data_IF_439241077122
#
_entry.id   IF_439241077122
#
_cell.length_a   1.000
_cell.length_b   1.000
_cell.length_c   1.000
_cell.angle_alpha   90.00
_cell.angle_beta   90.00
_cell.angle_gamma   90.00
#
_symmetry.space_group_name_H-M   'P 1'
#
loop_
_entity.id
_entity.type
_entity.pdbx_description
1 polymer ?
#
# COMPACT_ATOMS: atom_id res chain seq x y z
N UNK A 1 15.19 10.16 86.94
CA UNK A 1 16.61 9.98 88.13
C UNK A 1 16.84 11.25 87.75
N UNK A 2 17.44 12.35 88.98
CA UNK A 2 18.64 13.56 88.56
C UNK A 2 19.53 13.31 88.41
N UNK A 3 20.67 14.04 87.51
CA UNK A 3 21.82 13.81 86.59
C UNK A 3 22.75 13.76 88.52
N UNK A 4 23.95 12.61 88.50
CA UNK A 4 24.69 13.08 89.47
C UNK A 4 25.43 14.56 89.53
N UNK A 5 25.50 15.20 88.38
CA UNK A 5 25.94 16.63 88.25
C UNK A 5 24.85 17.31 88.94
N UNK A 6 23.54 17.22 88.84
CA UNK A 6 22.38 18.24 89.40
C UNK A 6 22.21 17.93 91.66
N UNK A 7 22.69 16.53 91.79
CA UNK A 7 22.79 16.45 92.98
C UNK A 7 24.12 17.06 93.52
N UNK A 8 24.93 16.89 92.61
CA UNK A 8 26.15 17.83 93.19
C UNK A 8 25.88 19.02 93.58
N UNK A 9 25.17 19.83 92.68
CA UNK A 9 24.94 21.26 92.54
C UNK A 9 24.06 21.99 93.54
N UNK A 10 22.78 20.77 93.82
CA UNK A 10 21.83 20.86 94.94
C UNK A 10 22.88 20.58 96.45
N UNK A 11 23.83 19.66 96.18
CA UNK A 11 24.96 19.96 97.51
C UNK A 11 25.57 21.22 97.51
N UNK A 12 26.14 21.59 96.68
CA UNK A 12 26.80 23.07 96.39
C UNK A 12 25.94 23.59 97.65
N UNK A 13 24.67 23.88 96.74
CA UNK A 13 24.21 25.50 97.32
C UNK A 13 24.10 25.12 98.64
N UNK A 14 23.30 23.76 99.15
CA UNK A 14 23.23 23.55 100.53
C UNK A 14 24.70 23.82 101.83
N UNK A 15 25.80 23.60 101.26
CA UNK A 15 26.88 23.85 101.47
C UNK A 15 27.51 25.55 101.49
N UNK A 16 26.88 26.29 100.30
CA UNK A 16 27.18 27.58 100.59
C UNK A 16 26.13 28.24 101.54
N UNK A 17 24.83 27.64 101.84
CA UNK A 17 23.77 27.66 102.80
C UNK A 17 24.47 28.04 104.38
N UNK A 18 25.10 27.03 104.46
CA UNK A 18 25.59 26.49 105.72
C UNK A 18 27.02 27.65 105.68
N UNK A 19 27.47 27.42 104.74
CA UNK A 19 28.39 28.56 104.85
C UNK A 19 28.16 29.87 105.16
N UNK A 20 26.90 30.54 105.50
CA UNK A 20 27.08 31.76 106.23
C UNK A 20 26.65 31.30 107.61
N UNK A 21 26.99 30.19 108.25
CA UNK A 21 26.79 29.72 109.79
C UNK A 21 28.47 29.58 110.22
N UNK A 22 29.52 28.81 109.25
CA UNK A 22 30.53 28.47 109.32
C UNK A 22 31.56 28.60 108.17
N UNK A 23 32.68 29.06 107.65
CA UNK A 23 33.64 29.19 106.46
C UNK A 23 33.92 28.52 106.01
N UNK A 24 34.52 27.02 106.91
CA UNK A 24 34.65 26.07 106.38
C UNK A 24 33.99 25.37 105.32
N UNK A 25 32.70 25.25 105.19
CA UNK A 25 31.73 24.98 104.35
C UNK A 25 31.48 25.60 102.62
N UNK A 26 31.90 26.81 102.98
CA UNK A 26 32.57 27.66 101.70
C UNK A 26 33.55 27.02 101.04
N UNK A 27 34.55 26.91 101.57
CA UNK A 27 35.86 25.85 101.32
C UNK A 27 35.84 24.87 100.32
N UNK A 28 34.56 23.95 101.26
CA UNK A 28 34.31 22.38 100.62
C UNK A 28 33.01 22.50 99.22
N UNK A 29 32.67 23.86 99.72
CA UNK A 29 31.73 23.91 98.26
C UNK A 29 32.30 24.58 97.28
N UNK A 30 32.76 25.14 96.62
CA UNK A 30 34.26 25.33 95.98
C UNK A 30 34.91 24.08 96.07
N UNK A 31 35.59 23.34 96.27
CA UNK A 31 36.00 22.27 95.87
C UNK A 31 35.08 21.01 95.12
N UNK A 32 33.85 21.09 95.43
CA UNK A 32 32.63 20.08 94.98
C UNK A 32 32.00 21.03 94.00
N UNK A 33 32.38 22.23 93.57
CA UNK A 33 32.25 22.85 91.91
C UNK A 33 33.39 22.73 91.13
N UNK A 34 34.52 22.77 91.36
CA UNK A 34 35.30 22.14 90.59
C UNK A 34 35.64 20.92 90.44
N UNK A 35 35.32 19.89 91.04
CA UNK A 35 34.50 18.11 91.02
C UNK A 35 33.39 18.35 89.76
N UNK A 36 32.71 18.84 90.09
CA UNK A 36 31.67 19.20 88.68
C UNK A 36 32.20 19.92 87.60
N UNK A 37 32.67 20.65 87.25
CA UNK A 37 33.29 21.16 85.97
C UNK A 37 34.34 20.21 85.49
N UNK A 38 35.08 19.58 86.21
CA UNK A 38 36.04 18.04 85.85
C UNK A 38 35.21 16.49 85.30
N UNK A 39 33.92 17.05 86.13
CA UNK A 39 32.77 15.90 85.59
C UNK A 39 32.17 16.30 84.27
N UNK A 40 31.88 17.59 84.25
CA UNK A 40 30.85 18.01 82.80
C UNK A 40 32.04 17.51 81.77
N UNK A 41 33.46 18.05 82.02
CA UNK A 41 34.53 18.02 80.89
C UNK A 41 34.49 16.89 80.95
N UNK A 42 34.72 15.70 81.41
CA UNK A 42 35.09 14.10 81.19
C UNK A 42 33.22 13.71 80.49
N UNK A 43 32.39 14.55 80.30
CA UNK A 43 31.33 13.69 79.96
C UNK A 43 31.21 14.15 78.67
N UNK A 44 31.84 15.53 78.59
CA UNK A 44 31.50 15.72 76.81
C UNK A 44 32.83 15.29 76.35
N UNK A 45 33.95 14.77 76.81
CA UNK A 45 34.80 14.24 76.32
C UNK A 45 34.13 12.98 75.93
N UNK A 46 33.69 12.22 77.01
CA UNK A 46 32.86 11.08 76.09
C UNK A 46 31.86 11.06 75.20
N UNK A 47 31.24 12.18 75.17
CA UNK A 47 30.01 12.51 74.17
C UNK A 47 31.07 12.31 73.09
N UNK A 48 31.74 12.89 72.90
CA UNK A 48 32.79 13.34 71.89
C UNK A 48 33.40 12.24 71.45
N UNK A 49 33.61 11.12 71.55
CA UNK A 49 34.03 10.05 71.39
C UNK A 49 33.56 9.04 70.85
N UNK A 50 32.14 9.45 71.72
CA UNK A 50 31.30 8.11 71.18
C UNK A 50 30.60 8.85 69.66
N UNK A 51 30.69 10.22 69.54
CA UNK A 51 29.80 10.61 68.46
C UNK A 51 31.11 10.76 67.03
N UNK A 52 32.55 10.61 67.50
CA UNK A 52 33.37 10.08 66.35
C UNK A 52 33.39 8.51 65.84
N UNK A 53 33.11 7.61 67.20
CA UNK A 53 32.95 6.15 66.81
C UNK A 53 31.27 6.14 65.95
N UNK A 54 30.30 6.97 66.41
CA UNK A 54 29.18 6.67 65.45
C UNK A 54 29.15 7.12 63.86
N UNK A 55 30.22 8.14 63.91
CA UNK A 55 30.48 9.00 62.55
C UNK A 55 31.66 7.68 61.90
N UNK A 56 32.14 7.08 62.09
CA UNK A 56 33.19 6.23 61.62
C UNK A 56 32.84 4.53 61.47
N UNK A 57 31.32 4.86 62.27
CA UNK A 57 30.90 3.33 62.01
C UNK A 57 29.80 3.67 60.32
N UNK A 58 29.23 4.80 60.59
CA UNK A 58 28.64 4.81 58.89
C UNK A 58 29.42 5.27 57.76
N UNK A 59 30.73 5.48 58.03
CA UNK A 59 31.18 5.23 56.96
C UNK A 59 31.77 3.85 56.30
N UNK A 60 32.29 3.34 57.54
CA UNK A 60 32.24 1.73 57.34
C UNK A 60 30.86 0.90 56.66
N UNK A 61 29.61 1.33 57.22
CA UNK A 61 28.87 0.49 56.59
C UNK A 61 28.76 1.19 54.91
N UNK A 62 28.43 2.25 54.67
CA UNK A 62 28.97 2.87 53.42
C UNK A 62 29.70 2.01 52.67
N UNK A 63 30.68 2.60 53.14
CA UNK A 63 32.13 1.62 52.23
C UNK A 63 31.55 0.08 51.98
N UNK A 64 30.93 -1.17 52.97
CA UNK A 64 30.93 -2.34 52.96
C UNK A 64 29.83 -2.31 52.19
N UNK A 65 28.95 -1.69 51.72
CA UNK A 65 27.77 -1.72 50.91
C UNK A 65 27.66 -1.66 49.66
N UNK A 66 28.76 -0.47 48.77
CA UNK A 66 29.52 0.29 48.04
C UNK A 66 30.59 -0.98 47.24
N UNK A 67 31.65 -1.94 48.39
CA UNK A 67 32.39 -2.91 48.69
C UNK A 67 31.13 -4.36 47.86
N UNK A 68 30.11 -4.44 48.72
CA UNK A 68 28.96 -5.65 48.20
C UNK A 68 28.70 -5.32 46.86
N UNK A 69 28.63 -4.41 46.34
CA UNK A 69 27.79 -3.85 44.95
C UNK A 69 28.72 -4.02 44.07
N UNK A 70 29.87 -3.58 44.39
CA UNK A 70 31.32 -4.17 43.14
C UNK A 70 31.25 -5.70 43.46
N UNK A 71 31.25 -6.54 44.56
CA UNK A 71 31.60 -7.62 44.71
C UNK A 71 30.28 -8.56 43.97
N UNK A 72 29.27 -7.92 44.32
CA UNK A 72 28.21 -8.21 43.24
C UNK A 72 27.73 -8.11 41.49
N UNK A 73 28.19 -7.11 41.18
CA UNK A 73 29.05 -7.07 39.81
C UNK A 73 29.83 -7.88 39.28
N UNK A 74 31.07 -7.72 40.06
CA UNK A 74 32.09 -9.04 39.71
C UNK A 74 31.40 -10.23 39.40
N UNK A 75 30.90 -11.01 40.31
CA UNK A 75 30.16 -12.05 40.23
C UNK A 75 29.08 -11.97 39.02
N UNK A 76 28.38 -11.11 38.64
CA UNK A 76 27.03 -11.12 37.45
C UNK A 76 27.80 -11.54 36.54
N UNK A 77 28.88 -10.68 35.93
CA UNK A 77 29.51 -10.29 34.72
C UNK A 77 30.46 -11.26 34.92
N UNK A 78 31.03 -12.25 35.80
CA UNK A 78 32.61 -12.60 35.69
C UNK A 78 33.61 -12.10 35.36
N UNK A 79 33.66 -10.94 35.76
CA UNK A 79 34.90 -9.94 35.65
C UNK A 79 35.57 -9.48 36.50
N UNK A 80 36.77 -8.68 36.61
CA UNK A 80 37.50 -7.83 37.39
C UNK A 80 36.85 -5.96 37.22
N UNK A 81 37.62 -5.05 37.93
CA UNK A 81 37.55 -4.41 38.32
C UNK A 81 37.55 -3.53 37.35
N UNK A 82 38.25 -3.46 36.41
CA UNK A 82 38.94 -2.69 34.74
C UNK A 82 37.78 -3.36 33.95
N UNK A 83 37.33 -4.88 33.77
CA UNK A 83 36.27 -5.70 32.63
C UNK A 83 35.37 -5.29 33.12
N UNK A 84 35.00 -4.53 34.50
CA UNK A 84 33.16 -4.27 34.87
C UNK A 84 33.16 -3.01 33.92
N UNK A 85 34.80 -2.02 33.87
CA UNK A 85 34.64 -0.45 33.82
C UNK A 85 34.37 -0.59 31.99
N UNK A 86 35.13 -1.46 31.36
CA UNK A 86 34.98 -1.65 29.84
C UNK A 86 33.80 -2.14 29.27
N UNK A 87 33.12 -3.14 30.51
CA UNK A 87 31.55 -3.44 29.97
C UNK A 87 31.00 -2.44 30.13
N UNK A 88 30.70 -1.49 31.35
CA UNK A 88 30.00 -0.22 31.33
C UNK A 88 30.33 0.38 30.30
N UNK A 89 31.02 0.82 29.70
CA UNK A 89 31.41 1.40 28.26
C UNK A 89 31.12 0.98 27.09
N UNK A 90 30.93 -0.07 27.09
CA UNK A 90 30.38 -0.93 26.06
C UNK A 90 28.89 -0.90 25.87
N UNK A 91 28.28 -0.91 27.47
CA UNK A 91 26.70 -1.14 27.42
C UNK A 91 26.21 0.41 27.26
N UNK A 92 26.92 1.36 28.05
CA UNK A 92 26.32 2.61 27.35
C UNK A 92 26.60 3.04 26.08
N UNK A 93 27.67 2.44 25.39
CA UNK A 93 27.27 2.59 24.02
C UNK A 93 26.46 2.15 23.46
N UNK A 94 26.48 0.92 23.87
CA UNK A 94 24.74 0.22 23.03
C UNK A 94 23.84 1.08 23.46
N UNK A 95 23.39 1.42 24.73
CA UNK A 95 22.27 2.00 24.73
C UNK A 95 21.53 3.08 24.20
N UNK A 96 22.87 4.33 24.18
CA UNK A 96 23.28 5.55 22.99
C UNK A 96 22.32 4.99 21.76
N UNK A 97 23.04 3.97 21.20
CA UNK A 97 23.01 3.78 19.65
C UNK A 97 21.48 3.60 19.28
N UNK A 98 20.92 3.00 21.05
CA UNK A 98 19.48 2.12 20.19
C UNK A 98 18.76 3.55 20.75
N UNK A 99 18.88 5.09 21.35
CA UNK A 99 18.25 5.80 21.57
C UNK A 99 18.28 6.75 20.56
N UNK A 100 19.42 6.66 19.58
CA UNK A 100 19.54 7.03 18.39
C UNK A 100 18.70 6.49 17.50
N UNK A 101 18.78 5.16 17.06
CA UNK A 101 17.93 4.65 16.35
C UNK A 101 16.22 4.69 16.52
N UNK A 102 15.82 4.71 17.86
CA UNK A 102 14.44 4.99 18.48
C UNK A 102 14.55 6.63 17.78
N UNK A 103 15.26 7.68 17.90
CA UNK A 103 15.09 9.04 16.94
C UNK A 103 14.96 8.87 15.69
N UNK A 104 15.78 8.39 15.02
CA UNK A 104 15.79 8.01 13.59
C UNK A 104 13.98 7.52 13.16
N UNK A 105 14.15 6.14 13.62
CA UNK A 105 12.92 5.64 13.44
C UNK A 105 11.23 6.53 13.51
N UNK A 106 11.54 7.04 14.41
CA UNK A 106 10.33 8.22 14.67
C UNK A 106 10.47 9.22 13.74
N UNK A 107 11.46 10.06 13.15
CA UNK A 107 11.67 10.98 12.40
C UNK A 107 10.81 10.63 10.73
N UNK A 108 11.54 9.32 10.58
CA UNK A 108 10.89 8.30 9.54
C UNK A 108 9.65 8.04 9.50
N UNK A 109 8.98 7.52 10.68
CA UNK A 109 7.21 7.13 10.89
C UNK A 109 6.59 8.82 10.35
N UNK A 110 7.24 10.03 10.94
CA UNK A 110 6.07 10.88 10.67
C UNK A 110 6.90 11.87 9.49
N UNK A 111 7.49 11.44 8.48
CA UNK A 111 7.90 11.66 7.64
C UNK A 111 6.84 11.08 6.47
N UNK A 112 7.02 9.85 6.39
CA UNK A 112 5.70 9.16 5.83
C UNK A 112 4.55 9.32 5.92
N UNK A 113 4.21 9.75 7.17
CA UNK A 113 2.94 10.49 7.59
C UNK A 113 2.36 11.34 6.97
N UNK A 114 3.43 12.41 6.85
CA UNK A 114 3.58 13.73 5.92
C UNK A 114 3.51 13.11 4.28
N UNK A 115 4.45 12.66 3.91
CA UNK A 115 3.83 12.05 2.42
C UNK A 115 2.59 11.60 2.48
N UNK A 116 2.39 10.26 2.75
CA UNK A 116 0.84 9.79 2.89
C UNK A 116 -0.10 10.71 2.90
N UNK A 117 -0.40 12.13 3.49
CA UNK A 117 -1.08 13.07 3.49
C UNK A 117 -1.02 14.08 2.54
N UNK A 118 0.07 14.35 2.41
CA UNK A 118 0.05 14.71 0.91
C UNK A 118 -0.06 13.92 -0.23
N UNK A 119 -0.49 12.43 -0.58
CA UNK A 119 -0.32 11.94 -1.06
C UNK A 119 -2.02 11.71 -1.88
N UNK A 120 -2.80 11.61 -0.35
CA UNK A 120 -4.28 11.17 -0.30
C UNK A 120 -4.98 11.93 -1.33
N UNK A 121 -4.78 13.34 -1.23
CA UNK A 121 -5.64 14.46 -1.98
C UNK A 121 -5.04 13.81 -3.98
N UNK A 122 -3.59 13.75 -3.51
CA UNK A 122 -3.75 13.37 -5.24
C UNK A 122 -4.98 12.15 -5.58
N UNK A 123 -4.40 11.16 -4.93
CA UNK A 123 -5.15 9.69 -5.12
C UNK A 123 -6.96 9.91 -5.30
N UNK A 124 -7.21 11.26 -4.29
CA UNK A 124 -8.66 11.36 -4.33
C UNK A 124 -9.32 11.70 -5.68
N UNK A 125 -8.43 12.75 -6.52
CA UNK A 125 -8.29 13.69 -7.46
C UNK A 125 -8.48 12.50 -8.80
N UNK A 126 -7.41 11.48 -8.39
CA UNK A 126 -7.12 10.40 -9.88
C UNK A 126 -8.39 9.98 -9.72
N UNK A 127 -9.03 8.93 -9.24
CA UNK A 127 -9.84 8.40 -8.35
C UNK A 127 -11.32 9.42 -8.78
N UNK A 128 -11.72 10.41 -9.03
CA UNK A 128 -12.48 11.20 -9.20
C UNK A 128 -12.45 11.54 -10.47
N UNK A 129 -11.74 11.90 -11.72
CA UNK A 129 -11.24 11.38 -13.00
C UNK A 129 -11.30 10.15 -13.55
N UNK A 130 -11.10 8.91 -12.90
CA UNK A 130 -11.70 7.59 -13.32
C UNK A 130 -12.83 7.64 -13.10
N UNK A 131 -13.18 7.80 -12.26
CA UNK A 131 -14.93 7.48 -12.21
C UNK A 131 -15.73 8.75 -13.16
N UNK A 132 -15.18 9.66 -13.41
CA UNK A 132 -15.92 10.26 -14.55
C UNK A 132 -15.45 9.72 -16.26
N UNK A 133 -14.13 9.62 -16.03
CA UNK A 133 -14.03 8.99 -17.69
C UNK A 133 -14.91 7.91 -18.22
N UNK A 134 -14.52 6.65 -16.84
CA UNK A 134 -15.35 5.53 -16.44
C UNK A 134 -16.56 5.67 -17.36
N UNK A 135 -17.82 6.48 -16.23
CA UNK A 135 -19.27 6.68 -16.69
C UNK A 135 -19.42 7.25 -18.32
N UNK A 136 -18.20 7.81 -18.79
CA UNK A 136 -18.16 7.95 -20.42
C UNK A 136 -18.35 7.04 -21.46
N UNK A 137 -16.99 6.02 -20.98
CA UNK A 137 -16.42 5.16 -21.78
C UNK A 137 -17.94 3.79 -21.11
N UNK A 138 -18.34 3.42 -20.52
CA UNK A 138 -19.53 2.53 -20.09
C UNK A 138 -20.49 3.12 -21.12
N UNK A 139 -21.19 4.66 -21.15
CA UNK A 139 -22.28 4.54 -22.07
C UNK A 139 -21.86 4.45 -23.55
N UNK A 140 -20.40 4.67 -24.07
CA UNK A 140 -20.08 4.62 -25.47
C UNK A 140 -19.97 3.08 -25.53
N UNK A 141 -19.35 2.41 -24.97
CA UNK A 141 -19.42 0.85 -24.91
C UNK A 141 -20.80 0.24 -24.86
N UNK A 142 -21.48 0.78 -24.15
CA UNK A 142 -22.63 -0.11 -24.58
C UNK A 142 -23.82 0.81 -25.36
N UNK A 143 -23.26 1.74 -26.26
CA UNK A 143 -24.15 1.88 -27.36
C UNK A 143 -23.15 0.71 -28.03
N UNK A 144 -22.13 1.17 -28.45
CA UNK A 144 -21.64 0.13 -29.60
C UNK A 144 -21.85 -0.94 -29.62
N UNK A 145 -22.01 -1.77 -28.54
CA UNK A 145 -22.24 -3.40 -28.21
C UNK A 145 -23.45 -3.47 -28.44
N UNK A 146 -24.90 -2.63 -28.15
CA UNK A 146 -26.19 -2.67 -28.57
C UNK A 146 -26.32 -2.60 -30.29
N UNK A 147 -25.11 -1.55 -31.04
CA UNK A 147 -25.26 -1.74 -32.22
C UNK A 147 -24.80 -2.66 -32.90
N UNK A 148 -23.88 -3.42 -32.45
CA UNK A 148 -23.61 -4.54 -32.31
C UNK A 148 -24.79 -5.81 -32.55
N UNK A 149 -25.53 -5.65 -32.37
CA UNK A 149 -26.64 -6.43 -32.05
C UNK A 149 -26.92 -7.02 -30.86
N UNK A 150 -26.15 -7.02 -29.87
CA UNK A 150 -26.70 -7.59 -28.80
C UNK A 150 -27.46 -6.77 -27.59
N UNK A 151 -28.69 -6.73 -28.09
CA UNK A 151 -29.75 -5.88 -27.49
C UNK A 151 -29.87 -5.78 -26.06
N UNK A 152 -29.78 -4.55 -25.36
CA UNK A 152 -29.94 -5.47 -23.69
C UNK A 152 -28.57 -5.57 -23.28
N UNK A 153 -27.63 -5.68 -23.43
CA UNK A 153 -26.30 -5.53 -23.07
C UNK A 153 -25.99 -4.28 -22.40
N UNK A 154 -25.12 -4.50 -21.71
CA UNK A 154 -24.72 -3.40 -20.53
C UNK A 154 -23.08 -3.65 -20.31
N UNK A 155 -22.54 -2.54 -20.33
CA UNK A 155 -21.10 -2.21 -19.75
C UNK A 155 -21.02 -1.65 -18.86
N UNK A 156 -19.94 -1.83 -17.80
CA UNK A 156 -20.15 -0.73 -16.40
C UNK A 156 -18.02 -1.20 -16.05
N UNK A 157 -18.23 -0.18 -16.03
CA UNK A 157 -16.41 0.06 -15.30
C UNK A 157 -16.56 0.54 -13.74
N UNK A 158 -16.59 -0.72 -13.02
CA UNK A 158 -16.42 -0.29 -11.55
C UNK A 158 -15.09 0.10 -11.24
N UNK A 159 -15.03 1.23 -10.97
CA UNK A 159 -13.91 2.06 -10.00
C UNK A 159 -14.57 1.68 -8.35
N UNK A 160 -13.58 0.69 -7.94
CA UNK A 160 -13.82 0.75 -6.41
C UNK A 160 -12.21 1.11 -5.18
N UNK A 161 -12.54 2.38 -5.17
CA UNK A 161 -11.55 3.22 -4.84
C UNK A 161 -11.69 3.31 -3.13
N UNK A 162 -9.90 3.14 -2.77
CA UNK A 162 -9.52 3.45 -1.54
C UNK A 162 -10.02 4.67 -0.97
N UNK A 163 -9.79 4.62 0.28
CA UNK A 163 -10.58 5.88 1.40
C UNK A 163 -9.80 6.33 2.37
N UNK A 164 -9.42 7.65 2.80
CA UNK A 164 -9.19 7.99 3.83
C UNK A 164 -9.34 7.37 4.72
N UNK A 165 -10.64 6.58 5.19
CA UNK A 165 -10.54 5.69 6.36
C UNK A 165 -9.39 4.17 6.21
N UNK A 166 -9.36 4.19 5.21
CA UNK A 166 -7.87 2.79 4.88
C UNK A 166 -6.85 3.72 5.14
N UNK A 167 -6.39 4.91 5.05
CA UNK A 167 -4.99 5.64 5.57
C UNK A 167 -5.23 5.14 6.97
N UNK A 168 -6.27 5.18 7.74
CA UNK A 168 -5.83 5.06 9.72
C UNK A 168 -5.49 4.04 9.68
N UNK A 169 -5.27 2.71 8.80
CA UNK A 169 -4.92 1.60 8.86
C UNK A 169 -3.57 1.59 8.23
N UNK A 170 -2.69 1.32 8.26
CA UNK A 170 -1.20 1.81 7.33
C UNK A 170 -1.06 0.22 6.62
N UNK A 171 -1.71 -1.06 7.50
CA UNK A 171 -1.07 -2.12 7.06
C UNK A 171 -1.94 -2.41 5.34
N UNK A 172 -3.11 -2.18 5.73
CA UNK A 172 -4.50 -2.02 4.77
C UNK A 172 -4.36 -1.02 3.98
N UNK A 173 -3.81 0.43 4.13
CA UNK A 173 -2.72 1.42 2.82
C UNK A 173 -2.20 0.83 2.35
N UNK A 174 -1.49 0.16 2.93
CA UNK A 174 0.60 -0.48 1.85
C UNK A 174 0.14 -1.72 1.48
N UNK A 175 -1.24 -2.30 1.10
CA UNK A 175 -1.97 -3.65 0.87
C UNK A 175 -2.86 -2.65 -0.73
N UNK A 176 -3.63 -1.79 -0.61
CA UNK A 176 -4.58 -1.23 -1.50
C UNK A 176 -3.94 -0.28 -2.48
N UNK A 177 -2.40 0.10 -2.40
CA UNK A 177 -1.80 1.27 -2.91
C UNK A 177 -0.69 0.51 -3.81
N UNK A 178 -0.70 1.01 -5.06
CA UNK A 178 0.23 0.65 -6.58
C UNK A 178 0.69 1.65 -6.89
N UNK A 179 2.00 1.66 -7.80
CA UNK A 179 2.28 2.29 -8.47
C UNK A 179 1.20 3.48 -9.39
N UNK A 180 0.39 2.52 -9.36
CA UNK A 180 -1.49 2.73 -10.40
C UNK A 180 -2.28 3.81 -9.53
N UNK A 181 -1.74 3.99 -8.46
CA UNK A 181 -2.90 4.67 -6.98
C UNK A 181 -3.64 3.39 -6.85
N UNK A 182 -5.09 4.02 -5.60
CA UNK A 182 -5.26 3.05 -4.60
C UNK A 182 -6.43 2.78 -5.60
N UNK A 183 -7.40 2.95 -6.64
CA UNK A 183 -8.25 2.12 -7.27
C UNK A 183 -7.96 1.02 -7.96
N UNK A 184 -8.97 -0.04 -7.50
CA UNK A 184 -8.84 -1.23 -8.35
C UNK A 184 -10.31 -1.23 -9.41
N UNK A 185 -10.05 -1.17 -10.69
CA UNK A 185 -10.83 -1.20 -11.86
C UNK A 185 -11.26 -2.23 -12.61
N UNK A 186 -12.39 -2.78 -12.67
CA UNK A 186 -12.73 -4.16 -13.13
C UNK A 186 -14.09 -3.62 -14.04
N UNK A 187 -13.86 -4.64 -15.35
CA UNK A 187 -14.56 -4.37 -16.10
C UNK A 187 -15.68 -5.41 -16.48
N UNK A 188 -17.39 -5.05 -15.90
CA UNK A 188 -18.35 -5.55 -15.72
C UNK A 188 -18.92 -5.29 -17.68
N UNK A 189 -19.87 -6.50 -17.47
CA UNK A 189 -20.62 -6.48 -18.73
C UNK A 189 -21.90 -7.46 -17.86
N UNK A 190 -23.38 -7.29 -18.86
CA UNK A 190 -24.14 -8.24 -19.16
C UNK A 190 -24.08 -8.40 -20.07
N UNK A 191 -24.63 -9.48 -20.62
CA UNK A 191 -25.03 -9.54 -22.32
C UNK A 191 -26.65 -9.28 -22.72
N UNK A 192 -27.79 -9.96 -21.56
CA UNK A 192 -29.24 -10.09 -22.38
C UNK A 192 -29.95 -9.53 -20.63
N UNK A 193 -31.45 -9.37 -21.15
CA UNK A 193 -31.83 -8.43 -20.11
C UNK A 193 -32.21 -9.14 -19.30
N UNK A 194 -32.04 -9.32 -17.80
CA UNK A 194 -32.14 -10.10 -16.61
C UNK A 194 -31.39 -10.88 -16.08
N UNK A 195 -30.22 -10.42 -16.31
CA UNK A 195 -29.32 -11.33 -15.94
C UNK A 195 -28.49 -10.09 -14.90
N UNK A 196 -27.23 -10.62 -14.09
CA UNK A 196 -26.79 -9.33 -13.17
C UNK A 196 -25.38 -9.15 -14.30
N UNK A 197 -25.19 -8.29 -13.98
CA UNK A 197 -23.45 -8.06 -14.32
C UNK A 197 -22.71 -8.71 -13.64
N UNK A 198 -21.55 -8.83 -14.77
CA UNK A 198 -20.37 -10.20 -14.17
C UNK A 198 -18.81 -9.95 -14.92
N UNK A 199 -17.79 -10.18 -14.28
CA UNK A 199 -16.53 -9.37 -14.96
C UNK A 199 -16.49 -9.92 -16.13
N UNK A 200 -15.92 -9.38 -17.06
CA UNK A 200 -15.84 -9.53 -18.60
C UNK A 200 -14.78 -10.62 -18.74
N UNK A 201 -14.02 -11.23 -18.09
CA UNK A 201 -13.41 -12.44 -17.90
C UNK A 201 -14.04 -13.47 -17.84
N UNK A 202 -15.71 -13.87 -17.40
CA UNK A 202 -16.77 -14.80 -17.09
C UNK A 202 -17.30 -15.11 -18.21
N UNK A 203 -17.07 -14.18 -19.52
CA UNK A 203 -17.99 -14.86 -20.66
C UNK A 203 -17.51 -15.79 -20.96
N UNK A 204 -18.27 -16.72 -21.63
CA UNK A 204 -17.99 -18.29 -22.13
C UNK A 204 -18.66 -18.11 -23.53
N UNK A 205 -19.72 -17.43 -23.92
CA UNK A 205 -19.84 -17.28 -25.48
C UNK A 205 -18.55 -16.70 -26.64
N UNK A 206 -17.78 -17.31 -27.01
CA UNK A 206 -16.61 -16.72 -28.22
C UNK A 206 -16.99 -15.56 -29.13
N UNK A 207 -18.28 -15.77 -29.77
CA UNK A 207 -18.93 -14.63 -30.69
C UNK A 207 -19.50 -13.24 -29.73
N UNK A 208 -19.75 -13.61 -28.44
CA UNK A 208 -19.71 -12.57 -27.97
C UNK A 208 -18.62 -11.62 -27.34
N UNK A 209 -17.95 -12.49 -26.97
CA UNK A 209 -16.10 -11.96 -26.56
C UNK A 209 -15.97 -11.19 -27.60
N UNK A 210 -15.75 -11.88 -28.92
CA UNK A 210 -15.08 -11.13 -30.09
C UNK A 210 -15.85 -10.03 -30.66
N UNK A 211 -17.19 -9.60 -30.59
CA UNK A 211 -17.74 -8.44 -30.89
C UNK A 211 -17.85 -7.77 -29.63
N UNK A 212 -17.65 -7.68 -28.60
CA UNK A 212 -16.95 -6.80 -27.18
C UNK A 212 -15.40 -6.47 -27.63
N UNK A 213 -14.44 -7.38 -27.78
CA UNK A 213 -13.16 -6.94 -28.12
C UNK A 213 -13.32 -6.22 -29.02
N UNK A 214 -13.96 -6.34 -30.24
CA UNK A 214 -13.95 -5.17 -31.45
C UNK A 214 -14.22 -4.06 -31.21
N UNK A 215 -15.31 -3.98 -30.04
CA UNK A 215 -15.87 -2.45 -29.62
C UNK A 215 -14.78 -1.69 -28.43
N UNK A 216 -14.17 -2.66 -27.38
CA UNK A 216 -12.89 -2.19 -27.18
C UNK A 216 -11.94 -1.95 -27.72
N UNK A 217 -11.34 -2.29 -28.44
CA UNK A 217 -10.41 -1.99 -29.64
C UNK A 217 -10.29 -1.02 -30.83
N UNK A 218 -11.83 -0.84 -30.97
CA UNK A 218 -11.94 0.61 -31.81
C UNK A 218 -11.87 1.64 -30.58
N UNK A 219 -12.25 1.77 -29.40
CA UNK A 219 -12.16 2.94 -28.51
C UNK A 219 -10.82 2.74 -27.98
N UNK A 220 -10.26 1.81 -27.79
CA UNK A 220 -8.61 2.14 -26.82
C UNK A 220 -7.44 2.83 -28.33
N UNK A 221 -7.86 1.56 -29.64
CA UNK A 221 -6.95 2.16 -31.15
C UNK A 221 -7.38 3.99 -31.09
N UNK A 222 -7.92 4.39 -31.27
CA UNK A 222 -8.34 5.58 -31.12
C UNK A 222 -7.67 6.55 -30.31
N UNK A 223 -7.49 5.71 -28.64
CA UNK A 223 -6.75 6.51 -27.67
C UNK A 223 -5.24 5.88 -27.84
N UNK A 224 -4.52 5.17 -28.45
CA UNK A 224 -3.07 4.82 -28.74
C UNK A 224 -2.87 4.67 -29.80
N UNK A 225 -3.27 5.43 -31.07
CA UNK A 225 -2.82 5.12 -32.12
C UNK A 225 -1.91 4.11 -33.03
N UNK A 226 -2.84 3.17 -32.51
CA UNK A 226 -2.37 1.93 -33.49
C UNK A 226 -2.63 2.13 -34.71
N UNK A 227 -1.50 1.62 -36.00
CA UNK A 227 -1.62 1.85 -37.45
C UNK A 227 -2.24 0.65 -37.88
N UNK A 228 -2.09 -0.68 -37.01
CA UNK A 228 -2.58 -1.78 -37.97
C UNK A 228 -3.43 -2.59 -36.71
N UNK A 229 -4.22 -3.22 -37.01
CA UNK A 229 -5.22 -4.49 -36.40
C UNK A 229 -5.58 -5.37 -37.12
N UNK A 230 -5.09 -6.40 -36.08
CA UNK A 230 -5.61 -7.67 -36.80
C UNK A 230 -7.10 -8.61 -35.99
N UNK A 231 -7.65 -8.86 -37.07
CA UNK A 231 -9.21 -9.59 -36.64
C UNK A 231 -9.07 -10.99 -36.84
N UNK A 232 -9.08 -11.68 -36.11
CA UNK A 232 -9.20 -13.24 -36.03
C UNK A 232 -10.60 -14.00 -35.49
N UNK A 233 -11.06 -14.90 -36.45
CA UNK A 233 -12.46 -15.47 -35.44
C UNK A 233 -13.51 -14.30 -35.03
N UNK A 234 -13.78 -13.23 -35.69
CA UNK A 234 -14.58 -12.06 -35.52
C UNK A 234 -16.18 -12.08 -36.13
N UNK A 235 -16.60 -13.37 -36.83
CA UNK A 235 -17.36 -13.99 -37.57
C UNK A 235 -17.91 -15.40 -36.78
N UNK A 236 -17.12 -15.96 -36.01
CA UNK A 236 -17.60 -17.05 -35.34
C UNK A 236 -19.12 -16.97 -34.57
N UNK A 237 -19.93 -17.56 -34.97
CA UNK A 237 -21.20 -17.53 -33.91
C UNK A 237 -22.39 -16.32 -34.64
N UNK A 238 -22.16 -15.80 -35.63
CA UNK A 238 -22.60 -14.86 -35.99
C UNK A 238 -23.42 -15.28 -37.63
N UNK A 239 -24.86 -14.73 -37.17
CA UNK A 239 -25.67 -14.86 -38.72
C UNK A 239 -25.27 -13.63 -39.30
N UNK A 240 -26.40 -13.97 -40.68
CA UNK A 240 -26.35 -12.89 -41.87
C UNK A 240 -26.48 -11.27 -41.31
N UNK A 241 -27.37 -11.01 -40.51
CA UNK A 241 -27.83 -9.45 -40.82
C UNK A 241 -26.65 -9.11 -39.67
N UNK A 242 -25.94 -9.77 -38.87
CA UNK A 242 -25.10 -9.26 -37.95
C UNK A 242 -23.50 -9.25 -38.73
N UNK A 243 -23.74 -9.64 -39.74
CA UNK A 243 -22.23 -9.93 -40.53
C UNK A 243 -22.34 -8.70 -41.27
N UNK A 244 -23.07 -7.70 -41.46
CA UNK A 244 -22.83 -6.44 -42.35
C UNK A 244 -22.77 -5.46 -41.09
N UNK A 245 -23.42 -5.74 -39.93
CA UNK A 245 -23.08 -4.43 -39.42
C UNK A 245 -21.33 -4.58 -38.54
N UNK A 246 -21.29 -5.71 -38.60
CA UNK A 246 -19.47 -5.90 -38.03
C UNK A 246 -18.84 -5.27 -39.02
N UNK A 247 -19.01 -6.01 -40.83
CA UNK A 247 -18.49 -5.42 -41.81
C UNK A 247 -18.30 -3.85 -41.79
N UNK A 248 -19.52 -2.93 -41.65
CA UNK A 248 -19.45 -2.03 -41.69
C UNK A 248 -18.63 -1.33 -40.62
N UNK A 249 -18.64 -1.38 -39.02
CA UNK A 249 -17.92 -1.05 -38.36
C UNK A 249 -16.10 -1.32 -38.73
N UNK A 250 -16.20 -2.43 -39.45
CA UNK A 250 -14.45 -2.72 -39.83
C UNK A 250 -14.31 -1.59 -41.36
N UNK A 251 -15.19 -1.15 -42.04
CA UNK A 251 -14.72 -0.34 -43.15
C UNK A 251 -15.13 0.99 -42.18
N UNK A 252 -15.40 1.39 -41.16
CA UNK A 252 -15.28 2.46 -40.37
C UNK A 252 -13.75 2.92 -39.84
N UNK A 253 -13.61 1.50 -39.32
CA UNK A 253 -11.89 1.74 -38.46
C UNK A 253 -10.84 1.57 -39.57
N UNK A 254 -11.24 1.20 -41.14
CA UNK A 254 -10.24 0.95 -42.32
C UNK A 254 -10.25 2.60 -42.90
N UNK A 255 -11.11 3.49 -42.43
CA UNK A 255 -10.91 4.75 -42.86
C UNK A 255 -9.57 5.65 -42.05
N UNK A 256 -9.32 5.28 -40.85
CA UNK A 256 -8.28 5.22 -40.42
C UNK A 256 -6.88 4.58 -40.20
N UNK A 257 -7.17 3.30 -40.06
CA UNK A 257 -6.17 2.37 -39.86
C UNK A 257 -6.17 1.29 -40.76
N UNK A 258 -5.21 0.46 -40.86
CA UNK A 258 -5.03 -0.98 -41.35
C UNK A 258 -5.81 -1.60 -40.76
N UNK A 259 -6.49 -2.51 -41.41
CA UNK A 259 -7.45 -3.57 -40.91
C UNK A 259 -7.06 -5.05 -41.51
N UNK A 260 -6.65 -5.87 -40.91
CA UNK A 260 -6.69 -7.00 -41.69
C UNK A 260 -7.85 -8.01 -40.70
N UNK A 261 -8.78 -8.49 -41.43
CA UNK A 261 -9.69 -9.32 -40.74
C UNK A 261 -9.78 -10.97 -41.47
N UNK A 262 -9.76 -12.14 -41.25
CA UNK A 262 -9.60 -13.55 -41.57
C UNK A 262 -11.20 -13.77 -41.62
N UNK A 263 -11.80 -13.77 -42.33
CA UNK A 263 -13.23 -14.02 -42.14
C UNK A 263 -13.68 -15.16 -43.34
N UNK A 264 -14.73 -15.71 -43.12
CA UNK A 264 -15.30 -16.77 -43.86
C UNK A 264 -16.53 -16.30 -44.25
N UNK A 265 -17.18 -15.06 -43.93
CA UNK A 265 -18.16 -14.75 -44.08
C UNK A 265 -18.18 -13.35 -45.87
N UNK A 266 -19.00 -13.86 -46.52
CA UNK A 266 -19.54 -12.69 -48.09
C UNK A 266 -19.68 -11.43 -47.26
N UNK A 267 -20.16 -11.19 -46.31
CA UNK A 267 -20.67 -10.14 -46.06
C UNK A 267 -19.84 -8.83 -45.27
N UNK A 268 -18.25 -9.61 -44.92
CA UNK A 268 -16.88 -9.21 -44.48
C UNK A 268 -16.33 -9.06 -45.38
N UNK A 269 -16.26 -9.92 -45.88
CA UNK A 269 -15.06 -9.68 -47.40
C UNK A 269 -15.82 -8.94 -48.34
N UNK A 270 -16.79 -8.68 -48.48
CA UNK A 270 -17.49 -7.92 -49.68
C UNK A 270 -16.92 -6.47 -49.46
N UNK A 271 -16.72 -5.94 -48.39
CA UNK A 271 -16.53 -4.67 -48.00
C UNK A 271 -14.93 -4.33 -47.64
N UNK A 272 -14.57 -5.53 -47.85
CA UNK A 272 -12.48 -4.92 -47.99
C UNK A 272 -12.34 -4.28 -49.01
N UNK A 273 -11.43 -3.28 -48.91
CA UNK A 273 -10.69 -2.65 -49.53
C UNK A 273 -9.63 -3.31 -51.35
N UNK A 274 -9.05 -4.51 -50.04
CA UNK A 274 -8.46 -5.80 -50.65
C UNK A 274 -8.90 -6.91 -50.35
N UNK A 275 -8.93 -8.39 -51.65
CA UNK A 275 -9.47 -8.62 -50.74
C UNK A 275 -8.70 -10.45 -51.30
N UNK A 276 -7.69 -10.94 -50.68
CA UNK A 276 -6.74 -11.79 -50.28
C UNK A 276 -7.29 -13.18 -50.14
N UNK A 277 -7.50 -14.18 -51.08
CA UNK A 277 -8.15 -15.68 -51.02
C UNK A 277 -6.86 -16.75 -50.63
N UNK A 278 -7.05 -17.21 -49.40
CA UNK A 278 -5.69 -18.13 -49.19
C UNK A 278 -6.27 -19.52 -49.68
N UNK A 279 -5.93 -20.11 -50.17
CA UNK A 279 -5.77 -21.63 -51.00
C UNK A 279 -4.94 -22.80 -50.64
N UNK A 280 -5.17 -23.77 -50.03
CA UNK A 280 -4.31 -24.76 -49.88
C UNK A 280 -4.04 -25.26 -50.93
N UNK A 281 -3.12 -25.92 -51.28
CA UNK A 281 -2.45 -26.76 -52.51
C UNK A 281 -1.65 -27.79 -52.42
N UNK A 282 -1.99 -29.18 -53.18
CA UNK A 282 -0.86 -30.50 -52.68
C UNK A 282 0.38 -30.45 -54.38
N UNK A 283 1.87 -29.67 -53.26
CA UNK A 283 2.63 -30.06 -54.03
C UNK A 283 3.79 -30.61 -53.83
N UNK A 284 4.43 -31.81 -54.27
CA UNK A 284 5.40 -32.73 -54.11
C UNK A 284 5.43 -33.47 -52.69
N UNK A 285 3.92 -33.78 -52.94
CA UNK A 285 3.61 -34.68 -51.59
C UNK A 285 3.09 -33.81 -50.60
N UNK A 286 2.94 -32.28 -50.33
CA UNK A 286 3.17 -31.81 -49.08
C UNK A 286 2.07 -30.26 -49.18
N UNK A 287 0.89 -30.23 -48.50
CA UNK A 287 0.75 -29.17 -48.46
C UNK A 287 0.90 -27.72 -47.98
N UNK A 288 0.48 -26.88 -49.07
CA UNK A 288 1.00 -25.84 -49.14
C UNK A 288 0.36 -24.68 -49.33
N UNK A 289 0.26 -23.50 -48.51
CA UNK A 289 -0.91 -22.71 -48.14
C UNK A 289 -0.45 -21.49 -49.31
N UNK A 290 -1.09 -20.96 -50.09
CA UNK A 290 -0.93 -19.77 -50.99
C UNK A 290 -1.34 -18.78 -50.91
N UNK A 291 -1.31 -17.22 -50.95
CA UNK A 291 -2.19 -16.15 -50.48
C UNK A 291 -2.37 -15.68 -51.91
N UNK A 292 -3.43 -15.16 -52.50
CA UNK A 292 -3.42 -14.28 -53.75
C UNK A 292 -4.18 -12.72 -53.40
N UNK A 293 -3.87 -11.85 -54.12
CA UNK A 293 -5.13 -10.44 -53.68
C UNK A 293 -5.54 -10.87 -55.48
N UNK A 294 -7.06 -10.82 -54.98
CA UNK A 294 -7.96 -10.90 -56.42
C UNK A 294 -8.04 -9.38 -56.90
N UNK A 295 -8.73 -9.85 -58.01
CA UNK A 295 -9.38 -8.97 -59.03
C UNK A 295 -10.62 -8.65 -58.83
N UNK A 296 -11.43 -7.48 -59.40
CA UNK A 296 -13.01 -7.58 -59.23
C UNK A 296 -13.87 -8.73 -59.45
N UNK A 297 -13.39 -9.47 -61.19
CA UNK A 297 -13.79 -10.62 -61.47
C UNK A 297 -13.78 -11.63 -60.56
N UNK A 298 -12.77 -12.10 -60.59
CA UNK A 298 -12.29 -12.94 -59.01
C UNK A 298 -12.97 -12.96 -57.83
N UNK A 299 -12.93 -11.59 -57.07
CA UNK A 299 -13.36 -11.24 -55.74
C UNK A 299 -15.34 -11.83 -56.05
N UNK A 300 -15.75 -11.60 -57.28
CA UNK A 300 -17.53 -12.12 -57.24
C UNK A 300 -17.22 -13.65 -57.67
N UNK A 301 -16.63 -13.69 -58.00
CA UNK A 301 -16.50 -15.70 -58.31
C UNK A 301 -15.96 -16.06 -56.56
N UNK A 302 -15.43 -15.56 -55.49
CA UNK A 302 -14.80 -15.78 -54.62
C UNK A 302 -16.00 -15.41 -53.31
N UNK A 303 -16.95 -14.40 -53.26
CA UNK A 303 -18.29 -14.17 -52.66
C UNK A 303 -19.46 -14.93 -53.01
N UNK A 304 -19.42 -15.49 -54.75
CA UNK A 304 -20.63 -15.99 -55.14
C UNK A 304 -20.06 -17.60 -54.48
N UNK A 305 -18.66 -18.04 -54.01
CA UNK A 305 -18.28 -19.54 -54.02
C UNK A 305 -18.90 -19.17 -52.60
N UNK A 306 -18.71 -18.10 -51.45
CA UNK A 306 -18.76 -18.19 -50.22
C UNK A 306 -20.14 -18.20 -49.71
N UNK A 307 -21.32 -17.80 -50.56
CA UNK A 307 -22.55 -17.76 -50.30
C UNK A 307 -23.32 -18.67 -50.86
N UNK A 308 -22.12 -19.99 -50.88
CA UNK A 308 -22.98 -21.60 -51.45
C UNK A 308 -22.42 -21.96 -52.48
N UNK A 309 -22.13 -21.54 -53.35
CA UNK A 309 -21.95 -22.28 -54.58
C UNK A 309 -21.76 -20.83 -55.99
N UNK A 310 -21.56 -21.15 -57.07
CA UNK A 310 -21.81 -20.67 -58.20
C UNK A 310 -22.94 -20.64 -59.15
N UNK A 311 -23.81 -20.10 -58.52
CA UNK A 311 -25.12 -20.04 -59.48
C UNK A 311 -25.76 -18.21 -59.86
N UNK A 312 -26.64 -18.21 -60.94
CA UNK A 312 -26.11 -16.94 -61.78
C UNK A 312 -26.88 -16.02 -60.63
N UNK A 313 -27.92 -16.12 -59.69
CA UNK A 313 -28.74 -15.45 -58.92
C UNK A 313 -27.61 -15.37 -57.81
N UNK A 314 -26.40 -15.50 -57.23
CA UNK A 314 -25.69 -15.65 -56.44
C UNK A 314 -24.28 -14.69 -56.93
N UNK A 315 -24.14 -14.88 -58.28
CA UNK A 315 -23.27 -14.05 -59.03
C UNK A 315 -24.01 -12.19 -58.67
N UNK A 316 -24.76 -12.27 -59.11
CA UNK A 316 -25.71 -11.21 -59.19
C UNK A 316 -25.67 -10.81 -57.75
N UNK A 317 -26.09 -11.36 -56.82
CA UNK A 317 -25.97 -10.94 -55.22
C UNK A 317 -24.54 -10.44 -54.81
N UNK A 318 -23.69 -11.26 -55.29
CA UNK A 318 -22.10 -11.12 -54.99
C UNK A 318 -21.88 -9.44 -55.56
N UNK A 319 -22.00 -9.25 -56.90
CA UNK A 319 -22.04 -8.26 -57.19
C UNK A 319 -22.79 -6.82 -56.68
N UNK A 320 -24.00 -7.17 -56.21
CA UNK A 320 -25.10 -6.12 -55.26
C UNK A 320 -23.71 -5.91 -53.94
N UNK A 321 -23.25 -7.19 -53.76
CA UNK A 321 -22.56 -6.93 -52.37
C UNK A 321 -21.37 -5.84 -52.02
N UNK A 322 -20.60 -6.00 -53.68
CA UNK A 322 -19.04 -5.18 -54.22
C UNK A 322 -20.04 -4.13 -54.44
N UNK A 323 -21.04 -3.79 -54.81
CA UNK A 323 -21.46 -2.45 -55.63
C UNK A 323 -21.74 -1.35 -54.22
N UNK A 324 -22.39 -1.77 -53.29
CA UNK A 324 -22.97 -1.32 -52.37
C UNK A 324 -21.98 -0.28 -51.60
N UNK A 325 -20.72 -0.55 -51.73
CA UNK A 325 -19.60 0.04 -51.40
C UNK A 325 -19.29 1.68 -51.77
N UNK A 326 -20.39 2.00 -52.70
CA UNK A 326 -20.18 3.18 -53.38
C UNK A 326 -21.63 4.48 -53.06
N UNK A 327 -22.41 4.21 -52.48
CA UNK A 327 -22.98 4.93 -52.02
C UNK A 327 -23.01 5.61 -50.08
N UNK A 328 -22.28 5.81 -49.49
CA UNK A 328 -22.07 6.85 -48.38
C UNK A 328 -23.16 7.91 -48.78
N UNK A 329 -24.19 7.96 -48.46
CA UNK A 329 -25.40 8.81 -48.03
C UNK A 329 -24.68 10.16 -48.55
N UNK A 330 -25.27 11.16 -49.43
CA UNK A 330 -24.93 12.11 -49.65
C UNK A 330 -25.94 13.12 -48.90
N UNK A 331 -25.89 14.04 -48.01
CA UNK A 331 -26.88 14.49 -47.00
C UNK A 331 -28.19 14.98 -47.89
N UNK A 332 -29.09 14.26 -46.94
CA UNK A 332 -30.41 14.94 -47.85
C UNK A 332 -30.97 15.07 -46.01
N UNK A 333 -31.52 16.48 -45.90
CA UNK A 333 -32.29 17.06 -44.66
C UNK A 333 -31.01 17.71 -43.80
#
# INVERSE_FOLDING_TARGET
DSSVSDELTRLVKKFEELGEIDEKWLERAKGLEETIVNLEEIAREIERDMAREEDEVEDIEILQEKLASIQKAKRKYNLDCDGLIEKREELRSIISSLDDGEAEIEKAVREIDRLIQGLVPLLERLSKERKKLATSIDKRITREIQELGMKGALFKIKVDSGTRELVKDREMFDRVLSPRGWDRVEFLIRTNIGEDVHPLSGIVSGGELSRITLVLRKIFVEAQNIPTLIFDEIDSGIGADLADAIADKLSELAENYQVVCITHLPHIASKAKHHIMVKKSIKDNRTVASATVLGMEERINEISRMLGGNSKLREQLAREMLSGNGSARSSAG
#
